data_IF_409211968969
#
_entry.id   IF_409211968969
#
_cell.length_a   1.000
_cell.length_b   1.000
_cell.length_c   1.000
_cell.angle_alpha   90.00
_cell.angle_beta   90.00
_cell.angle_gamma   90.00
#
_symmetry.space_group_name_H-M   'P 1'
#
loop_
_entity.id
_entity.type
_entity.pdbx_description
1 polymer ?
#
# COMPACT_ATOMS: atom_id res chain seq x y z
N UNK A 1 -18.58 -4.80 -0.85
CA UNK A 1 -19.22 -3.84 -0.94
C UNK A 1 -20.45 -4.06 -0.31
N UNK A 2 -20.92 -3.27 1.17
CA UNK A 2 -22.02 -3.75 1.60
C UNK A 2 -23.77 -2.89 0.53
N UNK A 3 -24.62 -3.25 0.51
CA UNK A 3 -25.25 -3.24 -0.24
C UNK A 3 -26.48 -2.16 -0.03
N UNK A 4 -26.50 -1.38 -0.67
CA UNK A 4 -27.43 0.04 -0.36
C UNK A 4 -28.87 -0.85 0.63
N UNK A 5 -29.31 -1.70 0.02
CA UNK A 5 -30.83 -2.10 0.71
C UNK A 5 -30.25 -2.67 2.36
N UNK A 6 -28.92 -3.28 2.74
CA UNK A 6 -28.77 -4.45 3.80
C UNK A 6 -28.58 -2.91 4.67
N UNK A 7 -28.27 -2.20 4.26
CA UNK A 7 -27.74 -0.57 4.99
C UNK A 7 -29.20 -0.09 5.44
N UNK A 8 -30.34 0.17 3.99
CA UNK A 8 -31.42 0.08 4.72
C UNK A 8 -32.10 -0.32 5.51
N UNK A 9 -32.41 -1.88 5.62
CA UNK A 9 -33.20 -2.78 6.48
C UNK A 9 -32.53 -2.69 7.85
N UNK A 10 -31.52 -2.68 8.07
CA UNK A 10 -30.99 -2.38 9.34
C UNK A 10 -31.19 -0.85 10.10
N UNK A 11 -31.56 0.24 9.57
CA UNK A 11 -32.27 1.36 9.98
C UNK A 11 -33.52 1.15 10.75
N UNK A 12 -33.48 1.86 12.21
CA UNK A 12 -34.86 1.83 12.68
C UNK A 12 -35.66 2.60 11.43
N UNK A 13 -37.40 2.37 11.78
CA UNK A 13 -37.96 3.18 10.87
C UNK A 13 -38.41 4.42 11.35
N UNK A 14 -37.78 4.84 12.25
CA UNK A 14 -37.95 6.22 12.74
C UNK A 14 -36.84 7.16 12.11
N UNK A 15 -35.38 6.44 12.09
CA UNK A 15 -34.49 6.83 11.19
C UNK A 15 -34.40 6.81 9.53
N UNK A 16 -35.28 5.62 9.29
CA UNK A 16 -36.29 6.00 7.65
C UNK A 16 -36.63 6.86 7.40
N UNK A 17 -38.01 7.38 8.20
CA UNK A 17 -38.65 8.17 8.08
C UNK A 17 -37.80 9.86 8.27
N UNK A 18 -36.93 9.67 9.07
CA UNK A 18 -36.22 11.25 9.29
C UNK A 18 -35.08 11.31 8.10
N UNK A 19 -34.53 10.25 7.35
CA UNK A 19 -33.88 10.57 6.41
C UNK A 19 -34.50 10.88 5.01
N UNK A 20 -35.52 10.29 5.39
CA UNK A 20 -36.68 10.07 3.43
C UNK A 20 -37.21 11.47 3.46
N UNK A 21 -37.80 12.04 4.44
CA UNK A 21 -38.65 12.94 4.99
C UNK A 21 -38.00 13.98 5.35
N UNK A 22 -37.17 14.43 6.07
CA UNK A 22 -36.23 15.36 6.44
C UNK A 22 -35.50 16.07 5.11
N UNK A 23 -35.03 17.54 5.39
CA UNK A 23 -33.88 17.99 4.53
C UNK A 23 -32.43 17.94 5.24
N UNK A 24 -31.54 17.67 4.71
CA UNK A 24 -30.40 17.59 5.37
C UNK A 24 -29.29 18.74 4.26
N UNK A 25 -28.50 19.23 4.80
CA UNK A 25 -27.56 19.89 4.20
C UNK A 25 -26.07 18.95 3.88
N UNK A 26 -26.00 18.96 2.95
CA UNK A 26 -25.09 18.28 2.41
C UNK A 26 -23.96 19.01 1.36
N UNK A 27 -22.91 18.82 1.87
CA UNK A 27 -21.49 19.69 1.42
C UNK A 27 -21.14 19.20 -0.54
N UNK A 28 -21.62 20.09 -1.51
CA UNK A 28 -20.88 19.16 -2.65
C UNK A 28 -19.33 19.10 -2.87
N UNK A 29 -19.15 18.14 -2.63
CA UNK A 29 -17.37 18.27 -3.15
C UNK A 29 -16.98 19.19 -3.88
N UNK A 30 -15.75 19.23 -4.25
CA UNK A 30 -15.26 20.13 -5.06
C UNK A 30 -15.33 20.48 -6.52
N UNK A 31 -15.29 18.89 -7.19
CA UNK A 31 -15.42 18.50 -7.88
C UNK A 31 -16.78 18.80 -8.85
N UNK A 32 -17.93 18.26 -7.94
CA UNK A 32 -19.58 18.66 -8.50
C UNK A 32 -19.95 20.14 -8.39
N UNK A 33 -19.36 20.97 -7.66
CA UNK A 33 -19.57 22.58 -7.36
C UNK A 33 -19.87 23.04 -8.75
N UNK A 34 -21.35 23.31 -8.71
CA UNK A 34 -21.44 24.73 -9.68
C UNK A 34 -21.47 26.16 -9.45
N UNK A 35 -20.37 26.53 -9.98
CA UNK A 35 -20.81 27.96 -9.00
C UNK A 35 -20.03 28.03 -8.15
N UNK A 36 -20.79 28.93 -7.12
CA UNK A 36 -20.36 29.23 -5.58
C UNK A 36 -21.17 28.46 -4.42
N UNK A 37 -22.14 27.07 -5.11
CA UNK A 37 -22.71 26.32 -4.45
C UNK A 37 -22.22 25.17 -3.61
N UNK A 38 -21.67 25.85 -2.03
CA UNK A 38 -21.31 25.02 -1.43
C UNK A 38 -22.07 23.55 -0.75
N UNK A 39 -22.99 23.90 -1.07
CA UNK A 39 -24.21 22.47 -0.63
C UNK A 39 -25.60 22.38 -1.10
N UNK A 40 -25.87 21.51 -1.07
CA UNK A 40 -27.27 21.04 -1.73
C UNK A 40 -28.18 20.76 -0.33
N UNK A 41 -29.56 21.26 -0.20
CA UNK A 41 -30.36 20.67 0.91
C UNK A 41 -31.19 19.48 0.12
N UNK A 42 -31.60 18.54 0.87
CA UNK A 42 -32.40 17.32 0.74
C UNK A 42 -32.33 16.05 1.55
N UNK A 43 -33.08 15.57 0.78
CA UNK A 43 -32.89 13.72 1.97
C UNK A 43 -32.01 13.22 2.04
N UNK A 44 -31.92 12.04 2.74
CA UNK A 44 -30.58 11.00 2.43
C UNK A 44 -31.20 9.88 1.78
N UNK A 45 -32.61 9.34 2.09
CA UNK A 45 -32.88 8.30 1.27
C UNK A 45 -33.70 9.00 0.25
N UNK A 46 -33.02 8.82 -0.93
CA UNK A 46 -34.16 8.84 -2.37
C UNK A 46 -34.78 7.52 -2.86
N UNK A 47 -35.71 7.61 -3.83
CA UNK A 47 -36.82 6.93 -4.64
C UNK A 47 -36.99 5.88 -3.87
N UNK A 48 -37.71 6.43 -2.65
CA UNK A 48 -39.14 5.63 -1.87
C UNK A 48 -37.85 4.44 -1.34
N UNK A 49 -36.64 5.13 -0.46
CA UNK A 49 -35.37 4.22 0.00
C UNK A 49 -34.70 3.16 -0.76
N UNK A 50 -34.96 3.45 -1.71
CA UNK A 50 -33.82 2.46 -2.53
C UNK A 50 -32.24 2.95 -3.17
N UNK A 51 -32.18 3.76 -2.78
CA UNK A 51 -30.92 4.48 -2.97
C UNK A 51 -30.69 5.86 -1.56
N UNK A 52 -29.38 5.66 -1.28
CA UNK A 52 -28.53 6.56 -0.31
C UNK A 52 -27.84 7.43 -0.43
N UNK A 53 -27.89 8.98 -0.58
CA UNK A 53 -26.90 9.99 -0.93
C UNK A 53 -26.15 10.09 0.38
N UNK A 54 -25.33 9.52 0.65
CA UNK A 54 -24.46 9.10 1.85
C UNK A 54 -22.86 9.41 1.11
N UNK A 55 -22.16 10.26 2.05
CA UNK A 55 -20.86 10.04 2.19
C UNK A 55 -20.11 10.57 3.76
N UNK A 56 -19.25 10.04 4.22
CA UNK A 56 -19.18 10.23 5.80
C UNK A 56 -18.46 11.80 5.69
N UNK A 57 -18.02 12.29 4.72
CA UNK A 57 -17.16 13.87 4.88
C UNK A 57 -18.20 14.67 4.16
N UNK A 58 -19.16 14.43 3.63
CA UNK A 58 -20.67 15.11 2.80
C UNK A 58 -21.22 15.48 3.79
N UNK A 59 -21.69 15.53 4.91
CA UNK A 59 -22.76 16.16 6.03
C UNK A 59 -21.66 16.55 7.18
N UNK A 60 -21.71 18.09 6.94
CA UNK A 60 -20.97 18.78 7.83
C UNK A 60 -21.55 18.84 8.98
N UNK A 61 -20.00 18.00 10.20
CA UNK A 61 -20.20 17.64 11.20
C UNK A 61 -20.82 19.24 12.23
N UNK A 62 -20.25 20.28 12.02
CA UNK A 62 -20.34 21.15 12.31
C UNK A 62 -21.53 21.52 12.67
N UNK A 63 -22.41 21.65 11.09
CA UNK A 63 -24.03 21.84 11.29
C UNK A 63 -24.75 21.46 11.92
N UNK A 64 -24.58 20.01 11.73
CA UNK A 64 -25.59 18.68 12.20
C UNK A 64 -25.31 19.05 13.69
N UNK A 65 -24.78 19.68 14.25
CA UNK A 65 -25.10 20.18 15.97
C UNK A 65 -26.20 21.07 16.01
N UNK A 66 -26.22 22.00 14.46
CA UNK A 66 -27.04 22.89 14.70
C UNK A 66 -28.47 22.12 14.04
N UNK A 67 -28.55 20.80 13.90
CA UNK A 67 -29.72 20.10 14.13
C UNK A 67 -30.90 19.37 15.09
N UNK A 68 -32.21 19.04 14.85
CA UNK A 68 -32.94 18.61 15.76
C UNK A 68 -31.38 17.18 16.57
N UNK A 69 -31.94 16.76 17.61
CA UNK A 69 -31.45 16.08 18.46
C UNK A 69 -32.04 14.63 17.67
N UNK A 70 -33.12 14.54 17.02
CA UNK A 70 -33.92 13.11 16.26
C UNK A 70 -32.89 13.27 14.57
N UNK A 71 -32.48 14.38 14.45
CA UNK A 71 -31.90 14.27 13.01
C UNK A 71 -30.67 13.89 13.71
N UNK A 72 -29.79 14.28 14.45
CA UNK A 72 -28.66 13.50 15.21
C UNK A 72 -28.22 12.39 15.17
N UNK A 73 -29.35 11.75 15.83
CA UNK A 73 -29.49 10.51 16.24
C UNK A 73 -29.68 9.87 14.92
N UNK A 74 -30.59 9.79 14.27
CA UNK A 74 -30.72 9.60 12.54
C UNK A 74 -29.31 9.24 11.78
N UNK A 75 -28.32 10.27 12.23
CA UNK A 75 -27.41 9.71 11.42
C UNK A 75 -26.35 9.33 12.04
N UNK A 76 -26.20 9.46 13.45
CA UNK A 76 -25.33 8.54 14.50
C UNK A 76 -25.60 7.22 13.42
N UNK A 77 -26.74 7.06 14.03
CA UNK A 77 -27.46 5.92 13.77
C UNK A 77 -27.46 4.44 11.87
N UNK A 78 -27.20 5.40 10.98
CA UNK A 78 -26.41 5.52 9.64
C UNK A 78 -25.39 5.11 10.01
N UNK A 79 -24.24 5.90 10.64
CA UNK A 79 -22.79 5.67 10.56
C UNK A 79 -22.34 4.73 11.55
N UNK A 80 -23.35 4.33 12.35
CA UNK A 80 -22.90 3.29 13.02
C UNK A 80 -23.15 1.84 12.67
N UNK A 81 -24.12 1.83 11.63
CA UNK A 81 -24.68 0.72 11.02
C UNK A 81 -23.63 0.46 9.20
N UNK A 82 -22.81 1.62 8.93
CA UNK A 82 -22.28 1.85 7.93
C UNK A 82 -20.56 1.52 8.22
N UNK A 83 -20.24 1.72 9.64
CA UNK A 83 -19.48 1.52 10.56
C UNK A 83 -19.09 0.07 11.19
N UNK A 84 -20.14 -0.59 11.58
CA UNK A 84 -20.19 -1.84 11.75
C UNK A 84 -19.97 -3.02 10.70
N UNK A 85 -20.58 -2.73 9.39
CA UNK A 85 -20.97 -3.37 8.44
C UNK A 85 -19.18 -3.35 8.05
N UNK A 86 -18.58 -2.58 7.84
CA UNK A 86 -16.95 -1.97 7.76
C UNK A 86 -16.32 -2.91 8.29
N UNK A 87 -16.59 -3.38 9.57
CA UNK A 87 -16.15 -4.23 10.57
C UNK A 87 -16.12 -5.51 10.81
N UNK A 88 -17.42 -5.66 9.92
CA UNK A 88 -18.34 -6.62 9.93
C UNK A 88 -18.37 -7.68 8.06
N UNK A 89 -16.60 -8.30 7.73
CA UNK A 89 -16.39 -9.48 7.15
C UNK A 89 -16.56 -8.97 5.67
N UNK A 90 -15.27 -8.32 5.46
CA UNK A 90 -14.72 -8.44 4.34
C UNK A 90 -14.68 -9.78 3.68
N UNK A 91 -15.23 -10.32 2.67
CA UNK A 91 -15.41 -11.82 1.86
C UNK A 91 -15.36 -12.93 3.06
N UNK A 92 -16.96 -13.10 2.86
CA UNK A 92 -16.61 -14.55 2.98
C UNK A 92 -17.06 -15.17 1.25
N UNK A 93 -16.67 -15.69 0.84
CA UNK A 93 -16.48 -15.66 -0.80
C UNK A 93 -17.89 -16.68 -1.37
N UNK A 94 -18.93 -15.88 -1.87
CA UNK A 94 -20.22 -16.21 -2.29
C UNK A 94 -21.08 -18.08 -1.62
N UNK A 95 -21.87 -17.31 -1.42
CA UNK A 95 -23.20 -18.17 -1.72
C UNK A 95 -22.99 -19.08 -2.48
N UNK A 96 -22.91 -18.73 -4.19
CA UNK A 96 -22.22 -20.04 -5.05
C UNK A 96 -21.25 -20.87 -4.85
N UNK A 97 -20.14 -21.00 -3.55
CA UNK A 97 -19.87 -21.96 -2.81
C UNK A 97 -20.65 -22.64 -2.00
N UNK A 98 -22.23 -22.45 -1.11
CA UNK A 98 -22.79 -22.93 -0.96
C UNK A 98 -23.57 -23.92 -1.89
N UNK A 99 -23.76 -23.30 -3.27
CA UNK A 99 -24.74 -23.79 -3.71
C UNK A 99 -24.02 -24.72 -4.85
N UNK A 100 -22.77 -24.44 -5.07
CA UNK A 100 -22.00 -25.52 -5.95
C UNK A 100 -21.67 -26.79 -4.40
N UNK A 101 -21.54 -26.61 -3.72
CA UNK A 101 -20.73 -27.26 -1.99
C UNK A 101 -22.40 -28.30 -1.86
N UNK A 102 -22.98 -27.88 -2.38
CA UNK A 102 -24.39 -28.20 -2.34
C UNK A 102 -25.16 -29.27 -3.41
N UNK A 103 -24.65 -28.91 -4.61
CA UNK A 103 -25.08 -29.32 -5.79
C UNK A 103 -23.98 -30.51 -5.90
N UNK A 104 -22.69 -30.01 -5.63
CA UNK A 104 -21.80 -31.60 -5.54
C UNK A 104 -21.60 -32.30 -4.16
N UNK A 105 -21.96 -31.70 -2.86
CA UNK A 105 -22.46 -32.46 -2.33
C UNK A 105 -23.50 -33.71 -2.65
N UNK A 106 -24.99 -32.84 -3.29
CA UNK A 106 -26.27 -33.96 -3.68
C UNK A 106 -25.39 -35.14 -4.99
N UNK A 107 -24.52 -34.80 -5.95
CA UNK A 107 -23.92 -35.07 -7.16
C UNK A 107 -22.94 -36.58 -6.31
N UNK A 108 -22.30 -36.08 -5.59
CA UNK A 108 -21.48 -37.16 -4.99
C UNK A 108 -22.72 -37.94 -3.72
N UNK A 109 -23.16 -37.44 -3.14
CA UNK A 109 -24.19 -37.92 -2.74
C UNK A 109 -25.39 -39.15 -3.61
N UNK A 110 -25.24 -38.71 -4.31
CA UNK A 110 -26.36 -39.61 -5.78
C UNK A 110 -24.68 -40.58 -6.27
N UNK A 111 -23.87 -40.11 -6.34
CA UNK A 111 -22.73 -40.79 -6.76
C UNK A 111 -21.87 -42.27 -6.09
N UNK A 112 -22.19 -41.22 -4.87
CA UNK A 112 -21.84 -42.65 -3.72
C UNK A 112 -23.30 -43.32 -3.64
N UNK A 113 -24.15 -43.59 -3.36
CA UNK A 113 -25.18 -44.01 -3.70
C UNK A 113 -25.03 -45.42 -4.88
N UNK A 114 -24.41 -45.12 -5.97
CA UNK A 114 -24.18 -46.28 -6.75
C UNK A 114 -22.97 -46.45 -6.60
N UNK A 115 -21.80 -46.27 -6.44
CA UNK A 115 -20.80 -46.43 -5.73
C UNK A 115 -20.49 -47.40 -4.38
N UNK A 116 -21.83 -47.98 -3.51
CA UNK A 116 -21.62 -48.66 -2.52
C UNK A 116 -20.87 -50.24 -2.22
N UNK A 117 -19.96 -50.33 -3.28
CA UNK A 117 -19.51 -51.23 -2.49
C UNK A 117 -17.99 -51.24 -3.08
N UNK A 118 -17.25 -50.01 -3.58
CA UNK A 118 -15.51 -50.91 -3.62
C UNK A 118 -14.75 -49.20 -3.65
N UNK A 119 -15.65 -47.79 -3.94
CA UNK A 119 -14.23 -46.91 -3.72
C UNK A 119 -14.18 -46.04 -2.79
N UNK A 120 -13.71 -46.50 -1.35
CA UNK A 120 -13.54 -46.05 -0.34
C UNK A 120 -11.95 -45.42 -0.27
N UNK A 121 -11.39 -46.13 -0.94
CA UNK A 121 -10.14 -45.89 -1.12
C UNK A 121 -9.37 -44.63 -2.01
N UNK A 122 -10.60 -44.15 -2.62
CA UNK A 122 -10.28 -43.29 -4.27
C UNK A 122 -10.80 -42.00 -3.62
N UNK A 123 -11.74 -41.88 -3.15
CA UNK A 123 -12.42 -40.54 -1.79
C UNK A 123 -11.21 -39.67 -1.46
N UNK A 124 -11.06 -40.82 -0.43
CA UNK A 124 -9.38 -39.92 0.57
C UNK A 124 -8.49 -39.35 -0.67
N UNK A 125 -7.81 -39.57 -1.42
CA UNK A 125 -7.15 -38.86 -2.32
C UNK A 125 -7.69 -38.07 -3.13
N UNK A 126 -8.82 -37.82 -3.39
CA UNK A 126 -9.53 -36.92 -4.26
C UNK A 126 -9.17 -35.23 -3.83
N UNK A 127 -10.05 -35.59 -2.19
CA UNK A 127 -10.13 -34.78 -1.42
C UNK A 127 -8.75 -34.17 -0.30
N UNK A 128 -7.98 -35.29 -0.85
CA UNK A 128 -6.23 -34.38 -0.16
C UNK A 128 -5.94 -34.02 -0.98
N UNK A 129 -5.89 -34.23 -2.02
CA UNK A 129 -5.33 -33.42 -3.67
C UNK A 129 -6.03 -32.66 -3.79
N UNK A 130 -7.27 -32.14 -3.65
CA UNK A 130 -8.04 -30.67 -3.64
C UNK A 130 -7.61 -29.53 -2.26
N UNK A 131 -7.47 -30.28 -1.35
CA UNK A 131 -7.01 -29.41 -0.29
C UNK A 131 -5.81 -29.11 -0.30
N UNK A 132 -4.56 -30.05 -1.03
CA UNK A 132 -3.34 -29.53 -1.22
C UNK A 132 -3.18 -28.69 -2.44
N UNK A 133 -3.91 -28.51 -2.84
CA UNK A 133 -4.06 -27.61 -3.76
C UNK A 133 -4.94 -25.68 -3.65
N UNK A 134 -4.97 -25.77 -2.07
CA UNK A 134 -4.51 -24.52 -1.38
C UNK A 134 -3.85 -23.67 -1.75
N UNK A 135 -3.30 -23.09 -2.73
CA UNK A 135 -2.53 -22.11 -2.83
C UNK A 135 -1.39 -22.53 -2.27
N UNK A 136 -0.62 -23.10 -2.65
CA UNK A 136 1.02 -23.44 -2.36
C UNK A 136 1.32 -21.80 -3.27
N UNK A 137 1.71 -20.99 -2.04
CA UNK A 137 2.48 -19.80 -2.03
C UNK A 137 3.69 -19.81 -3.26
N UNK A 138 3.76 -18.91 -4.65
CA UNK A 138 4.93 -19.39 -5.50
C UNK A 138 6.65 -19.14 -4.65
N UNK A 139 6.81 -18.48 -4.06
CA UNK A 139 7.75 -18.05 -3.00
C UNK A 139 8.35 -19.08 -1.83
N UNK A 140 9.36 -19.66 -1.72
CA UNK A 140 10.15 -20.04 -0.72
C UNK A 140 9.75 -19.24 0.61
N UNK A 141 9.57 -20.40 1.61
CA UNK A 141 9.30 -19.58 2.86
C UNK A 141 10.81 -18.59 3.46
N UNK A 142 10.64 -17.61 3.95
CA UNK A 142 11.92 -17.58 5.11
C UNK A 142 12.59 -16.63 3.78
N UNK A 143 12.06 -16.44 2.30
CA UNK A 143 13.70 -16.26 1.35
C UNK A 143 13.15 -14.74 1.50
N UNK A 144 14.63 -13.84 1.20
CA UNK A 144 14.36 -12.99 0.75
C UNK A 144 14.21 -12.16 -0.65
N UNK A 145 13.35 -12.02 -0.95
CA UNK A 145 12.87 -11.51 -2.67
C UNK A 145 13.19 -10.08 -2.85
N UNK A 146 14.02 -9.64 -3.97
CA UNK A 146 14.38 -8.14 -3.70
C UNK A 146 13.50 -7.97 -5.22
N UNK A 147 13.15 -6.55 -5.18
CA UNK A 147 12.36 -6.66 -6.06
C UNK A 147 12.65 -4.87 -6.58
N UNK A 148 13.78 -4.94 -7.60
CA UNK A 148 14.45 -3.89 -7.82
C UNK A 148 13.48 -2.38 -8.87
N UNK A 149 13.63 -1.64 -8.83
CA UNK A 149 13.07 -0.32 -9.95
C UNK A 149 14.55 -0.13 -10.39
N UNK A 150 14.44 -0.94 -12.03
CA UNK A 150 15.25 -0.75 -12.85
C UNK A 150 14.81 0.03 -14.34
N UNK A 151 15.07 1.42 -14.91
CA UNK A 151 14.44 2.39 -15.44
C UNK A 151 15.74 1.93 -16.85
N UNK A 152 17.24 2.62 -16.84
CA UNK A 152 18.16 2.96 -17.88
C UNK A 152 19.15 2.63 -17.64
N UNK A 153 19.42 1.99 -15.93
CA UNK A 153 20.62 1.67 -15.65
C UNK A 153 21.50 0.78 -15.96
N UNK A 154 20.63 -0.12 -16.46
CA UNK A 154 21.47 -1.63 -17.24
C UNK A 154 20.99 -1.45 -18.72
N UNK A 155 22.14 -2.57 -19.41
CA UNK A 155 21.64 -2.69 -20.97
C UNK A 155 21.33 -3.88 -21.01
N UNK A 156 19.64 -4.10 -21.10
CA UNK A 156 18.99 -5.31 -20.96
C UNK A 156 18.78 -6.76 -21.81
N UNK A 157 19.82 -5.77 -23.17
CA UNK A 157 19.88 -6.82 -24.41
C UNK A 157 21.45 -7.69 -23.93
N UNK A 158 22.22 -7.09 -22.89
CA UNK A 158 23.47 -7.51 -22.44
C UNK A 158 23.69 -7.82 -21.26
N UNK A 159 23.06 -9.48 -20.73
CA UNK A 159 22.84 -9.79 -19.70
C UNK A 159 24.39 -10.11 -19.07
N UNK A 160 25.39 -10.17 -19.90
CA UNK A 160 26.68 -10.32 -19.19
C UNK A 160 27.22 -8.78 -18.12
N UNK A 161 27.12 -7.61 -18.82
CA UNK A 161 26.81 -6.46 -18.51
C UNK A 161 26.16 -6.26 -17.61
N UNK A 162 25.31 -6.80 -16.19
CA UNK A 162 24.08 -6.93 -15.77
C UNK A 162 25.58 -7.12 -14.25
N UNK A 163 24.86 -6.08 -13.18
CA UNK A 163 25.42 -5.57 -12.08
C UNK A 163 25.55 -7.53 -11.31
N UNK A 164 26.45 -8.16 -10.87
CA UNK A 164 26.61 -9.63 -10.11
C UNK A 164 25.53 -9.61 -9.07
N UNK A 165 24.87 -9.16 -8.56
CA UNK A 165 24.44 -9.22 -7.67
C UNK A 165 22.56 -9.57 -8.01
N UNK A 166 22.56 -8.81 -9.36
CA UNK A 166 21.19 -8.97 -10.66
C UNK A 166 21.62 -10.29 -11.02
N UNK A 167 22.49 -10.64 -11.40
CA UNK A 167 22.91 -12.54 -11.90
C UNK A 167 22.90 -13.31 -10.94
N UNK A 168 23.62 -13.30 -9.69
CA UNK A 168 22.97 -14.06 -8.97
C UNK A 168 22.04 -14.42 -8.64
N UNK A 169 20.91 -13.86 -8.38
CA UNK A 169 19.64 -13.30 -8.09
C UNK A 169 18.96 -14.35 -8.62
N UNK A 170 18.79 -13.65 -9.91
CA UNK A 170 18.22 -14.26 -10.98
C UNK A 170 18.56 -16.16 -11.37
N UNK A 171 19.83 -15.93 -11.26
CA UNK A 171 20.18 -17.45 -11.22
C UNK A 171 20.54 -18.08 -13.03
N UNK A 172 20.93 -16.78 -13.43
CA UNK A 172 20.91 -16.92 -14.84
C UNK A 172 22.46 -17.76 -15.52
N UNK A 173 23.24 -18.34 -14.61
CA UNK A 173 24.53 -19.16 -15.25
C UNK A 173 24.77 -20.00 -14.51
N UNK A 174 24.17 -20.39 -13.04
CA UNK A 174 24.25 -21.43 -12.09
C UNK A 174 23.75 -21.90 -11.43
N UNK A 175 22.68 -23.00 -12.05
CA UNK A 175 21.54 -23.39 -11.23
C UNK A 175 22.29 -24.45 -10.09
N UNK A 176 22.97 -24.96 -10.08
CA UNK A 176 23.43 -25.56 -9.12
C UNK A 176 24.32 -24.87 -7.07
N UNK A 177 24.22 -23.45 -7.73
CA UNK A 177 24.55 -23.14 -6.41
C UNK A 177 23.26 -22.14 -5.72
N UNK A 178 23.43 -22.63 -4.24
CA UNK A 178 22.22 -22.32 -3.32
C UNK A 178 22.39 -20.35 -3.04
N UNK A 179 21.62 -19.92 -4.14
CA UNK A 179 21.06 -18.68 -3.91
C UNK A 179 20.67 -17.98 -2.44
N UNK A 180 21.17 -16.71 -2.16
CA UNK A 180 20.83 -16.04 -0.86
C UNK A 180 19.58 -16.03 -0.70
N UNK A 181 19.44 -15.06 -1.70
CA UNK A 181 17.97 -14.39 -2.41
C UNK A 181 17.21 -14.97 -3.20
N UNK A 182 16.04 -14.00 -3.53
CA UNK A 182 15.55 -14.40 -5.20
C UNK A 182 15.82 -12.66 -5.86
N UNK A 183 15.41 -12.15 -7.29
CA UNK A 183 15.19 -11.52 -7.62
C UNK A 183 13.68 -11.62 -8.85
N UNK A 184 12.75 -10.73 -8.13
CA UNK A 184 11.62 -10.38 -8.66
C UNK A 184 11.69 -9.29 -9.75
N UNK A 185 11.61 -9.66 -10.62
CA UNK A 185 12.03 -8.72 -11.94
C UNK A 185 10.64 -8.35 -12.46
N UNK A 186 10.26 -6.89 -12.12
CA UNK A 186 9.19 -6.89 -12.65
C UNK A 186 8.81 -5.49 -13.71
N UNK A 187 9.65 -5.13 -14.08
CA UNK A 187 9.85 -4.09 -15.23
C UNK A 187 10.45 -5.02 -16.70
N UNK A 188 9.71 -3.75 -18.09
CA UNK A 188 10.64 -3.87 -19.11
C UNK A 188 11.17 -2.70 -19.88
N UNK A 189 12.10 -2.36 -20.29
CA UNK A 189 12.24 -1.42 -21.05
C UNK A 189 11.22 -0.83 -22.17
N UNK A 190 10.92 -1.81 -22.76
CA UNK A 190 9.45 -1.48 -23.43
C UNK A 190 8.58 -2.42 -23.50
N UNK A 191 7.48 -2.06 -24.30
CA UNK A 191 5.98 -2.81 -24.09
C UNK A 191 6.18 -4.20 -25.23
N UNK A 192 7.39 -4.28 -26.45
CA UNK A 192 7.17 -4.73 -27.21
C UNK A 192 8.46 -6.15 -27.25
N UNK A 193 9.79 -5.52 -25.63
CA UNK A 193 10.74 -6.39 -25.80
C UNK A 193 10.57 -7.83 -25.25
N UNK A 194 10.75 -8.97 -25.47
CA UNK A 194 10.39 -10.02 -24.77
C UNK A 194 11.92 -10.52 -24.29
N UNK A 195 12.49 -9.88 -24.42
CA UNK A 195 13.96 -9.45 -23.41
C UNK A 195 14.18 -9.84 -21.44
N UNK A 196 14.36 -10.48 -20.63
CA UNK A 196 14.53 -12.09 -21.16
C UNK A 196 13.54 -13.03 -20.64
N UNK A 197 12.85 -12.38 -20.37
CA UNK A 197 11.61 -13.46 -19.51
C UNK A 197 10.30 -12.94 -19.72
N UNK A 198 9.04 -14.18 -20.17
CA UNK A 198 7.69 -13.04 -19.88
C UNK A 198 6.70 -13.10 -18.69
N UNK A 199 8.12 -11.95 -18.40
CA UNK A 199 7.34 -11.73 -16.57
C UNK A 199 6.21 -11.09 -17.06
N UNK A 200 5.48 -10.68 -15.52
CA UNK A 200 3.77 -10.15 -15.61
C UNK A 200 4.80 -9.02 -15.51
N UNK A 201 3.81 -7.57 -16.54
CA UNK A 201 4.57 -5.99 -16.45
C UNK A 201 4.01 -5.15 -15.56
N UNK A 202 4.81 -4.44 -15.38
CA UNK A 202 4.48 -2.92 -15.23
C UNK A 202 4.96 -2.22 -16.04
N UNK A 203 3.91 -1.15 -16.48
CA UNK A 203 4.63 -0.18 -17.04
C UNK A 203 5.23 0.93 -16.05
N UNK A 204 6.56 1.09 -15.94
CA UNK A 204 7.01 2.21 -14.96
C UNK A 204 6.82 3.63 -15.24
N UNK A 205 5.58 3.85 -14.86
CA UNK A 205 4.98 5.15 -15.12
C UNK A 205 5.58 6.13 -14.16
N UNK A 206 6.92 6.53 -14.24
CA UNK A 206 7.92 7.55 -13.86
C UNK A 206 7.68 7.10 -11.85
N UNK A 207 8.91 6.94 -11.31
CA UNK A 207 9.60 6.76 -10.51
C UNK A 207 8.98 5.64 -9.52
N UNK A 208 10.48 4.57 -8.71
CA UNK A 208 10.41 3.56 -8.09
C UNK A 208 9.22 3.01 -7.26
N UNK A 209 8.48 3.84 -6.52
CA UNK A 209 7.09 3.42 -6.44
C UNK A 209 6.19 2.92 -6.93
N UNK A 210 6.12 3.53 -7.95
CA UNK A 210 4.85 2.79 -8.85
C UNK A 210 5.14 1.37 -9.56
N UNK A 211 6.60 1.06 -8.87
CA UNK A 211 6.99 -0.51 -9.54
C UNK A 211 6.56 -1.68 -8.04
N UNK A 212 7.33 -0.97 -7.27
CA UNK A 212 6.87 -1.31 -5.47
C UNK A 212 5.16 -1.75 -4.97
N UNK A 213 4.26 -0.11 -5.62
CA UNK A 213 3.06 -0.86 -5.07
C UNK A 213 2.78 -1.54 -6.07
N UNK A 214 2.81 -1.87 -7.75
CA UNK A 214 2.34 -2.31 -8.45
C UNK A 214 2.46 -4.12 -7.80
N UNK A 215 3.62 -4.27 -7.24
CA UNK A 215 3.99 -5.69 -7.08
C UNK A 215 3.27 -5.62 -5.74
N UNK A 216 2.90 -4.79 -4.69
CA UNK A 216 1.90 -5.19 -3.60
C UNK A 216 0.68 -5.15 -4.04
N UNK A 217 0.21 -4.69 -5.20
CA UNK A 217 -1.18 -4.79 -5.69
C UNK A 217 -1.40 -6.16 -5.81
N UNK A 218 -0.74 -6.80 -6.98
CA UNK A 218 -0.28 -8.29 -8.18
C UNK A 218 -0.40 -8.84 -7.13
N UNK A 219 0.74 -9.37 -6.08
CA UNK A 219 0.77 -9.83 -4.83
C UNK A 219 0.31 -9.60 -3.59
N UNK A 220 -0.55 -8.59 -3.69
CA UNK A 220 -1.41 -8.83 -1.96
C UNK A 220 -1.43 -10.21 -0.92
N UNK A 221 -2.56 -11.24 -1.75
CA UNK A 221 -2.50 -12.28 -1.12
C UNK A 221 -1.83 -13.25 -1.32
N UNK A 222 -0.23 -13.30 -1.98
CA UNK A 222 0.61 -14.32 -2.18
C UNK A 222 1.69 -13.35 -2.13
N UNK A 223 2.34 -12.69 -1.13
CA UNK A 223 3.42 -11.93 -0.70
C UNK A 223 4.36 -13.23 0.08
N UNK A 224 5.88 -12.43 -0.16
CA UNK A 224 6.76 -13.24 -0.14
C UNK A 224 7.01 -12.65 1.79
N UNK A 225 7.58 -13.47 2.64
CA UNK A 225 7.94 -13.60 3.56
C UNK A 225 8.72 -12.14 4.20
N UNK A 226 9.63 -12.29 3.09
CA UNK A 226 10.62 -10.92 3.77
C UNK A 226 10.84 -10.15 2.05
N UNK A 227 10.49 -9.21 1.86
CA UNK A 227 10.91 -7.99 1.02
C UNK A 227 12.17 -7.19 0.95
N UNK A 228 12.70 -6.90 0.19
CA UNK A 228 13.91 -5.82 -0.24
C UNK A 228 13.30 -5.22 -1.49
N UNK A 229 12.82 -3.93 -1.71
CA UNK A 229 12.40 -2.91 -2.43
C UNK A 229 14.14 -2.04 -2.64
N UNK A 230 14.84 -2.22 -3.76
CA UNK A 230 15.73 -1.37 -4.03
C UNK A 230 15.67 -0.46 -5.88
N UNK A 231 16.63 0.47 -5.75
CA UNK A 231 16.96 1.22 -6.49
C UNK A 231 17.75 0.23 -7.55
N UNK A 232 17.44 0.92 -9.09
CA UNK A 232 18.62 0.05 -9.93
C UNK A 232 19.84 0.26 -9.98
N UNK A 233 20.50 1.54 -9.42
CA UNK A 233 22.07 1.59 -8.79
C UNK A 233 21.63 1.63 -7.43
N UNK A 234 21.37 0.61 -6.35
CA UNK A 234 21.41 0.54 -5.11
C UNK A 234 22.56 0.73 -4.37
N UNK A 235 23.80 0.68 -4.94
CA UNK A 235 24.70 1.00 -4.18
C UNK A 235 25.56 2.37 -3.85
N UNK A 236 24.58 3.03 -5.02
CA UNK A 236 24.98 4.52 -5.03
C UNK A 236 24.28 4.90 -3.69
N UNK A 237 23.11 4.39 -2.76
CA UNK A 237 22.65 4.79 -1.81
C UNK A 237 22.58 4.42 -0.69
N UNK A 238 23.02 3.12 -0.46
CA UNK A 238 24.27 2.41 0.40
C UNK A 238 25.25 1.20 -0.52
N UNK A 239 26.25 1.38 1.11
CA UNK A 239 27.09 0.26 0.21
C UNK A 239 27.40 -1.28 0.23
N UNK A 240 25.76 -1.47 0.29
CA UNK A 240 25.53 -2.91 0.36
C UNK A 240 24.47 -3.67 0.70
N UNK A 241 23.33 -2.41 0.13
CA UNK A 241 21.85 -2.96 0.82
C UNK A 241 21.24 -4.37 0.79
N UNK A 242 21.60 -5.12 0.06
CA UNK A 242 21.07 -6.91 0.34
C UNK A 242 21.51 -7.24 1.24
N UNK A 243 23.27 -6.94 1.37
CA UNK A 243 23.67 -7.52 2.02
C UNK A 243 23.19 -6.82 4.14
N UNK A 244 22.81 -5.78 4.41
CA UNK A 244 21.90 -5.24 5.06
C UNK A 244 20.54 -5.72 5.43
N UNK A 245 20.58 -6.10 3.99
CA UNK A 245 18.81 -6.72 4.25
C UNK A 245 18.82 -8.45 4.35
N UNK A 246 19.57 -8.70 4.52
CA UNK A 246 19.86 -10.14 5.01
C UNK A 246 20.24 -9.98 6.96
N UNK A 247 21.09 -9.09 7.31
CA UNK A 247 21.38 -9.07 8.68
C UNK A 247 20.06 -7.91 8.97
N UNK A 248 18.78 -7.97 8.81
CA UNK A 248 17.79 -7.70 9.74
C UNK A 248 17.30 -8.60 10.47
N UNK A 249 16.91 -8.39 11.79
CA UNK A 249 16.59 -9.39 12.53
C UNK A 249 15.23 -10.06 12.08
N UNK A 250 14.92 -10.94 12.83
CA UNK A 250 12.95 -11.56 12.19
C UNK A 250 12.53 -11.19 12.61
N UNK A 251 11.99 -10.34 13.88
CA UNK A 251 11.29 -9.61 14.46
C UNK A 251 10.98 -8.19 14.01
N UNK A 252 12.02 -7.63 12.95
CA UNK A 252 11.88 -5.98 12.92
C UNK A 252 10.87 -6.51 11.28
N UNK A 253 9.89 -5.25 11.30
CA UNK A 253 9.16 -5.76 10.27
C UNK A 253 9.08 -4.54 9.05
N UNK A 254 9.87 -3.97 9.53
CA UNK A 254 10.29 -2.33 8.60
C UNK A 254 11.65 -1.73 8.75
N UNK A 255 12.58 -1.60 7.80
CA UNK A 255 13.49 -0.87 7.91
C UNK A 255 14.51 0.08 6.97
N UNK A 256 14.44 0.89 6.62
CA UNK A 256 15.21 1.10 5.30
C UNK A 256 16.72 0.88 5.63
N UNK A 257 17.31 0.78 4.67
CA UNK A 257 18.43 0.23 3.98
C UNK A 257 19.24 1.10 3.69
N UNK A 258 19.15 2.36 2.93
CA UNK A 258 19.26 3.72 2.28
C UNK A 258 19.91 4.57 3.63
N UNK A 259 21.64 4.09 3.58
CA UNK A 259 22.73 4.88 4.49
C UNK A 259 22.56 6.60 4.02
N UNK A 260 22.27 6.82 3.03
CA UNK A 260 22.49 7.90 2.73
C UNK A 260 20.93 8.85 3.48
N UNK A 261 19.84 8.46 3.08
CA UNK A 261 18.81 8.69 4.59
C UNK A 261 18.96 9.23 5.52
N UNK A 262 20.16 7.91 6.46
CA UNK A 262 20.21 8.71 7.95
C UNK A 262 21.33 9.58 8.07
N UNK A 263 22.21 9.67 6.80
CA UNK A 263 23.26 10.53 7.75
C UNK A 263 22.72 11.87 6.88
N UNK A 264 21.66 12.32 6.23
CA UNK A 264 21.12 13.90 5.65
C UNK A 264 19.90 13.78 5.86
N UNK A 265 18.91 13.04 6.78
CA UNK A 265 17.34 13.38 6.96
C UNK A 265 16.82 14.85 7.37
N UNK A 266 18.16 16.00 6.30
CA UNK A 266 17.46 17.46 6.79
C UNK A 266 16.41 17.88 6.18
N UNK A 267 15.70 18.77 6.84
CA UNK A 267 14.65 19.46 6.16
C UNK A 267 14.65 19.75 5.20
N UNK A 268 13.84 19.49 3.96
CA UNK A 268 13.94 20.08 2.79
C UNK A 268 12.50 20.66 2.56
N UNK A 269 12.65 21.98 2.41
CA UNK A 269 11.16 22.91 2.29
C UNK A 269 10.81 22.88 0.83
N UNK A 270 10.39 21.91 0.05
CA UNK A 270 9.92 22.43 -1.38
C UNK A 270 9.35 23.76 -1.52
N UNK A 271 9.94 23.96 -2.65
CA UNK A 271 9.27 25.65 -3.08
C UNK A 271 7.91 25.52 -3.11
N UNK A 272 7.05 26.33 -2.57
CA UNK A 272 5.62 26.85 -2.14
C UNK A 272 4.62 26.94 -3.60
N UNK A 273 3.90 26.54 -3.97
CA UNK A 273 2.80 26.79 -5.43
C UNK A 273 2.59 28.21 -5.23
N UNK A 274 2.96 28.83 -6.28
CA UNK A 274 2.53 30.37 -6.39
C UNK A 274 1.17 30.73 -6.15
N UNK A 275 0.41 30.01 -6.57
CA UNK A 275 -1.13 30.54 -6.28
C UNK A 275 -1.93 29.97 -4.97
N UNK A 276 -1.65 29.08 -4.37
CA UNK A 276 -1.92 29.04 -2.72
C UNK A 276 -1.24 28.75 -1.73
N UNK A 277 0.85 28.95 -1.91
CA UNK A 277 1.40 29.24 -1.34
C UNK A 277 1.97 27.93 -0.47
N UNK A 278 1.26 26.61 -0.81
CA UNK A 278 1.59 25.17 -0.18
C UNK A 278 2.30 24.39 -1.26
N UNK A 279 3.14 23.69 -0.68
CA UNK A 279 4.08 22.94 -1.41
C UNK A 279 3.32 21.86 -2.35
N UNK A 280 3.32 22.23 -3.99
CA UNK A 280 2.46 20.56 -4.20
C UNK A 280 2.71 19.33 -3.73
N UNK A 281 4.16 19.02 -3.03
CA UNK A 281 4.57 17.92 -2.81
C UNK A 281 4.12 17.33 -1.33
N UNK A 282 4.01 18.52 -0.62
CA UNK A 282 2.95 18.22 0.91
C UNK A 282 1.12 18.09 0.38
N UNK A 283 0.35 18.49 -0.62
CA UNK A 283 -0.43 18.25 -0.92
C UNK A 283 -0.50 16.66 -1.19
N UNK A 284 0.21 16.11 -2.20
CA UNK A 284 0.36 14.84 -2.09
C UNK A 284 0.50 13.92 -1.09
N UNK A 285 1.49 14.34 -0.23
CA UNK A 285 1.74 13.58 0.78
C UNK A 285 0.77 13.40 1.60
N UNK A 286 -0.47 14.55 2.07
CA UNK A 286 -1.41 14.32 2.77
C UNK A 286 -2.70 13.46 2.05
N UNK A 287 -2.59 13.41 0.89
CA UNK A 287 -3.43 12.59 -0.06
C UNK A 287 -3.01 10.71 0.36
N UNK A 288 -1.71 10.84 0.27
CA UNK A 288 -1.88 9.67 0.15
C UNK A 288 -1.64 9.25 1.50
N UNK A 289 -1.15 10.16 3.01
CA UNK A 289 -1.09 9.39 4.26
C UNK A 289 -2.86 9.11 4.18
N UNK A 290 -3.85 10.10 3.72
CA UNK A 290 -5.30 9.60 3.65
C UNK A 290 -6.01 8.43 3.17
N UNK A 291 -5.28 7.92 2.53
CA UNK A 291 -5.46 6.63 1.76
C UNK A 291 -5.30 5.53 2.55
N UNK A 292 -4.13 5.62 3.97
CA UNK A 292 -3.72 4.57 4.55
C UNK A 292 -4.45 5.09 6.22
N UNK A 293 -5.83 5.86 6.25
CA UNK A 293 -5.98 6.24 7.41
C UNK A 293 -5.68 7.37 7.87
N UNK A 294 -4.33 7.84 7.90
CA UNK A 294 -3.37 8.73 8.67
C UNK A 294 -4.19 9.92 8.69
N UNK A 295 -4.37 10.72 10.16
CA UNK A 295 -4.54 12.42 10.16
C UNK A 295 -2.77 12.88 9.25
N UNK A 296 -3.36 13.25 8.28
CA UNK A 296 -2.29 13.98 7.49
C UNK A 296 -1.53 15.31 8.18
N UNK A 297 -2.57 16.23 8.69
CA UNK A 297 -2.07 16.95 9.43
C UNK A 297 -1.37 16.60 10.74
N UNK A 298 -1.87 15.65 11.22
CA UNK A 298 -1.30 16.01 13.06
C UNK A 298 0.34 14.79 12.33
N UNK A 299 0.13 14.23 11.21
CA UNK A 299 1.90 14.23 10.40
C UNK A 299 2.74 15.00 9.93
N UNK A 300 2.33 15.78 9.32
CA UNK A 300 2.85 16.74 8.02
C UNK A 300 3.33 18.33 8.91
N UNK A 301 2.04 18.78 9.32
CA UNK A 301 1.95 20.26 9.82
C UNK A 301 3.00 20.36 10.09
N UNK A 302 4.08 21.26 10.20
CA UNK A 302 5.08 21.81 10.97
C UNK A 302 4.74 22.41 12.40
N UNK A 303 3.97 23.23 12.47
CA UNK A 303 3.02 23.61 13.79
C UNK A 303 2.75 22.79 14.46
N UNK A 304 2.68 21.87 14.33
CA UNK A 304 1.93 20.53 15.10
C UNK A 304 3.43 20.00 16.03
N UNK A 305 4.73 20.39 14.91
CA UNK A 305 5.65 19.57 15.17
C UNK A 305 6.69 20.26 15.80
N UNK A 306 7.44 19.68 17.61
CA UNK A 306 8.89 20.60 17.81
C UNK A 306 9.72 19.55 17.14
N UNK A 307 11.05 20.22 17.02
CA UNK A 307 12.52 19.78 16.13
C UNK A 307 12.72 17.98 16.50
N UNK A 308 12.20 17.40 17.64
CA UNK A 308 12.27 16.40 18.29
C UNK A 308 11.29 15.65 17.56
N UNK A 309 9.95 16.28 17.45
CA UNK A 309 8.71 15.48 16.44
C UNK A 309 9.45 14.48 15.29
N UNK A 310 10.21 13.14 15.16
CA UNK A 310 11.34 12.61 14.34
C UNK A 310 10.25 12.21 12.92
N UNK A 311 9.09 12.50 13.28
CA UNK A 311 7.90 12.10 11.67
C UNK A 311 8.63 12.95 10.54
N UNK A 312 9.16 14.08 10.41
CA UNK A 312 9.42 14.76 9.09
C UNK A 312 9.82 14.24 8.05
N UNK A 313 8.89 14.88 7.04
CA UNK A 313 9.24 14.60 5.65
C UNK A 313 10.28 14.94 5.08
N UNK A 314 11.26 14.10 5.26
CA UNK A 314 12.46 13.92 4.54
C UNK A 314 12.15 13.96 2.78
N UNK A 315 12.79 14.82 2.20
CA UNK A 315 13.15 15.34 0.89
C UNK A 315 14.25 14.25 0.30
N UNK A 316 15.18 13.57 1.19
CA UNK A 316 16.45 13.51 0.74
C UNK A 316 15.95 11.41 0.64
N UNK A 317 16.34 11.54 -0.50
CA UNK A 317 16.30 10.00 -1.64
C UNK A 317 16.18 8.70 -0.97
N UNK A 318 15.27 8.59 -1.78
CA UNK A 318 15.23 7.03 -2.51
C UNK A 318 14.89 5.43 -1.17
N UNK A 319 13.57 5.60 -1.86
CA UNK A 319 13.07 4.60 -0.83
C UNK A 319 13.67 2.80 -1.46
N UNK A 320 14.63 2.33 -0.53
CA UNK A 320 15.30 1.35 -0.17
C UNK A 320 15.36 1.27 1.20
N UNK A 321 14.29 0.00 1.30
CA UNK A 321 13.94 -0.80 2.53
C UNK A 321 13.14 -1.97 2.23
N UNK A 322 13.79 -2.30 3.27
CA UNK A 322 13.15 -3.97 3.95
C UNK A 322 11.69 -3.99 4.82
N UNK A 323 11.26 -4.85 4.50
CA UNK A 323 9.85 -5.19 5.04
C UNK A 323 9.32 -6.33 4.70
N UNK A 324 8.59 -6.97 5.92
CA UNK A 324 7.73 -8.22 5.97
C UNK A 324 6.21 -7.97 5.52
N UNK A 325 5.98 -9.48 4.87
CA UNK A 325 4.45 -9.40 4.40
C UNK A 325 3.26 -9.09 5.19
N UNK A 326 3.53 -9.09 6.79
CA UNK A 326 2.71 -8.81 7.90
C UNK A 326 2.85 -7.31 8.41
N UNK A 327 3.76 -6.53 7.82
CA UNK A 327 3.49 -4.93 7.57
C UNK A 327 2.82 -4.74 6.60
N UNK A 328 2.76 -4.71 4.99
CA UNK A 328 2.03 -4.69 4.59
C UNK A 328 0.85 -5.10 4.25
N UNK A 329 0.66 -6.14 5.39
CA UNK A 329 -0.98 -6.78 5.38
C UNK A 329 -1.58 -5.64 6.42
N UNK A 330 -0.67 -5.28 7.10
CA UNK A 330 -1.06 -3.94 7.99
C UNK A 330 -2.44 -3.21 7.62
N UNK A 331 -2.07 -3.07 6.69
CA UNK A 331 -3.05 -1.89 5.19
C UNK A 331 -3.88 -3.59 4.96
N UNK A 332 -5.29 -2.71 4.31
CA UNK A 332 -6.11 -3.34 3.30
C UNK A 332 -5.58 -3.64 2.28
N UNK A 333 -6.28 -4.62 0.92
CA UNK A 333 -5.90 -4.77 -0.05
C UNK A 333 -6.18 -3.24 -0.63
N UNK A 334 -7.46 -2.92 -0.58
CA UNK A 334 -8.30 -1.84 -0.82
C UNK A 334 -7.69 -0.52 -0.49
N UNK A 335 -7.12 -0.25 0.68
CA UNK A 335 -5.78 0.60 0.83
C UNK A 335 -4.84 0.76 -0.23
N UNK A 336 -3.98 -0.32 -0.37
CA UNK A 336 -3.15 -0.35 -1.58
C UNK A 336 -3.53 -0.63 -2.96
N UNK A 337 -4.72 -0.93 -3.00
CA UNK A 337 -5.25 -0.28 -4.43
C UNK A 337 -5.82 0.62 -4.69
N UNK A 338 -6.25 1.42 -3.77
CA UNK A 338 -6.54 3.31 -3.76
C UNK A 338 -5.01 4.09 -4.04
N UNK A 339 -4.49 3.08 -2.93
CA UNK A 339 -2.87 3.96 -3.77
C UNK A 339 -2.06 3.68 -4.92
N UNK A 340 -2.25 2.99 -5.31
CA UNK A 340 -1.93 2.25 -6.62
C UNK A 340 -2.82 3.04 -7.52
N UNK A 341 -3.89 3.06 -8.03
CA UNK A 341 -4.95 4.01 -8.53
C UNK A 341 -4.28 5.09 -8.71
N UNK A 342 -4.46 5.75 -7.37
CA UNK A 342 -4.17 7.23 -7.43
C UNK A 342 -2.77 7.47 -7.94
N UNK A 343 -2.39 6.77 -8.32
CA UNK A 343 -1.01 6.86 -9.19
C UNK A 343 -1.14 7.19 -10.61
N UNK A 344 -2.20 6.72 -11.43
CA UNK A 344 -2.80 6.50 -12.60
C UNK A 344 -3.56 8.22 -12.70
N UNK A 345 -4.18 8.92 -11.88
CA UNK A 345 -4.72 9.83 -12.15
C UNK A 345 -4.15 11.22 -11.57
N UNK A 346 -4.77 12.41 -12.35
CA UNK A 346 -3.94 13.61 -12.71
C UNK A 346 -4.27 14.39 -10.48
N UNK A 347 -3.55 13.98 -9.52
CA UNK A 347 -3.24 14.04 -8.56
C UNK A 347 -2.32 15.38 -8.13
N UNK A 348 -2.40 16.52 -7.60
CA UNK A 348 -0.87 16.78 -7.18
C UNK A 348 -0.47 17.20 -8.36
N UNK A 349 -1.34 18.44 -9.38
CA UNK A 349 -1.02 18.96 -10.84
C UNK A 349 -1.47 20.58 -10.08
N UNK A 350 -0.97 21.53 -9.88
CA UNK A 350 -1.11 23.04 -9.30
C UNK A 350 -1.70 23.60 -11.45
N UNK A 351 -2.80 24.53 -11.38
CA UNK A 351 -3.31 24.85 -12.57
C UNK A 351 -1.69 25.71 -13.10
N UNK A 352 -0.61 26.01 -12.65
CA UNK A 352 0.79 26.47 -13.27
C UNK A 352 1.20 24.85 -13.87
N UNK A 353 1.64 23.80 -13.08
CA UNK A 353 1.68 22.41 -13.17
C UNK A 353 1.47 22.39 -14.78
N UNK A 354 -0.34 22.68 -14.55
CA UNK A 354 -1.02 21.93 -15.77
C UNK A 354 -0.84 22.66 -17.18
N UNK A 355 -0.04 24.08 -17.19
CA UNK A 355 0.02 24.93 -18.03
C UNK A 355 1.92 24.79 -18.44
N UNK A 356 2.79 24.26 -17.92
CA UNK A 356 4.07 24.04 -18.59
C UNK A 356 3.83 23.05 -19.42
N UNK A 357 4.09 22.55 -20.67
CA UNK A 357 4.20 21.59 -21.34
C UNK A 357 5.42 20.86 -20.64
N UNK A 358 5.19 19.84 -19.69
CA UNK A 358 6.04 18.69 -19.19
C UNK A 358 5.32 17.79 -19.81
N UNK A 359 6.74 16.63 -19.87
CA UNK A 359 6.21 15.14 -20.03
C UNK A 359 5.54 14.47 -19.12
N UNK A 360 4.49 13.59 -19.10
CA UNK A 360 3.17 13.66 -18.70
C UNK A 360 3.22 13.85 -16.98
N UNK A 361 2.46 14.67 -16.49
CA UNK A 361 2.26 14.92 -14.64
C UNK A 361 2.07 13.34 -13.85
N UNK A 362 2.58 12.86 -14.13
CA UNK A 362 2.87 11.55 -12.64
C UNK A 362 4.12 11.58 -12.10
N UNK A 363 5.02 12.67 -12.15
CA UNK A 363 6.48 12.46 -11.29
C UNK A 363 6.08 13.09 -9.45
N UNK A 364 5.24 14.18 -9.92
CA UNK A 364 5.16 14.41 -8.44
C UNK A 364 4.18 13.31 -7.20
N UNK A 365 3.70 12.96 -7.70
CA UNK A 365 2.82 11.28 -6.88
C UNK A 365 3.83 10.68 -6.59
N UNK A 366 4.66 9.99 -7.50
CA UNK A 366 5.57 9.39 -7.38
C UNK A 366 7.19 9.49 -6.25
N UNK A 367 6.92 10.51 -6.43
CA UNK A 367 7.96 11.58 -5.29
C UNK A 367 7.61 11.43 -4.54
N UNK A 368 6.59 12.15 -3.84
CA UNK A 368 6.01 12.17 -2.73
C UNK A 368 5.53 10.78 -1.90
N UNK A 369 5.16 9.69 -2.56
CA UNK A 369 5.40 8.17 -2.04
C UNK A 369 6.73 8.01 -1.79
N UNK A 370 7.41 7.69 -2.93
CA UNK A 370 9.05 7.56 -2.11
C UNK A 370 9.27 8.21 -1.05
N UNK A 371 9.01 9.31 -0.22
CA UNK A 371 9.22 10.23 0.96
C UNK A 371 8.61 9.54 2.13
N UNK A 372 7.24 8.70 1.72
CA UNK A 372 6.50 8.76 2.72
C UNK A 372 6.49 6.78 2.96
N UNK A 373 7.57 6.18 2.59
CA UNK A 373 7.82 4.69 2.90
C UNK A 373 7.94 4.58 4.38
N UNK A 374 8.60 5.45 5.14
CA UNK A 374 8.83 5.43 5.95
C UNK A 374 7.40 5.87 7.28
N UNK A 375 7.07 6.77 6.54
CA UNK A 375 5.80 7.08 7.34
C UNK A 375 4.59 5.64 7.35
N UNK A 376 4.37 5.62 6.12
CA UNK A 376 3.45 4.22 5.76
C UNK A 376 3.77 2.76 6.62
N UNK A 377 5.15 2.79 6.49
CA UNK A 377 5.60 1.34 6.97
C UNK A 377 6.46 1.18 8.26
N UNK A 378 6.49 2.87 8.73
CA UNK A 378 7.31 2.55 10.18
C UNK A 378 6.10 3.00 11.40
N UNK A 379 5.12 2.77 10.98
CA UNK A 379 4.17 3.00 12.43
C UNK A 379 4.70 2.45 13.70
N UNK A 380 5.79 2.56 14.78
CA UNK A 380 5.55 4.06 15.29
C UNK A 380 7.17 4.25 15.05
N UNK A 381 7.17 5.28 15.09
CA UNK A 381 8.06 6.98 15.07
C UNK A 381 8.29 7.32 16.82
N UNK A 382 7.63 6.84 16.92
CA UNK A 382 7.18 7.80 18.36
C UNK A 382 7.93 7.06 19.71
N UNK A 383 8.58 6.26 19.35
CA UNK A 383 9.18 5.04 20.39
C UNK A 383 10.55 4.64 20.05
N UNK A 384 11.15 5.09 19.04
CA UNK A 384 12.12 5.18 18.58
C UNK A 384 13.00 6.53 19.22
N UNK A 385 13.92 6.63 19.78
CA UNK A 385 14.66 7.52 20.15
C UNK A 385 15.26 8.60 19.17
N UNK A 386 15.35 9.68 19.00
CA UNK A 386 15.40 10.61 18.30
C UNK A 386 16.74 10.14 17.56
N UNK A 387 17.36 9.64 16.52
CA UNK A 387 18.43 9.50 15.90
C UNK A 387 19.32 10.73 15.88
N UNK A 388 20.39 10.34 16.88
CA UNK A 388 21.37 11.36 16.98
C UNK A 388 22.24 11.28 15.58
N UNK A 389 22.30 12.26 15.01
CA UNK A 389 23.11 12.45 14.01
C UNK A 389 24.56 12.41 14.39
N UNK A 390 25.54 11.24 13.68
CA UNK A 390 26.45 10.45 13.55
C UNK A 390 26.68 9.24 14.41
N UNK A 391 25.42 9.17 15.35
CA UNK A 391 25.37 7.86 16.21
C UNK A 391 24.57 6.64 15.22
N UNK A 392 25.91 5.13 15.43
CA UNK A 392 25.21 3.99 14.71
C UNK A 392 24.66 3.58 16.13
N UNK A 393 24.51 3.88 17.18
CA UNK A 393 23.52 3.13 18.22
C UNK A 393 22.04 2.68 17.65
N UNK A 394 21.66 3.54 17.46
CA UNK A 394 19.93 3.80 17.41
C UNK A 394 19.87 2.33 16.29
N UNK A 395 20.61 1.87 15.25
CA UNK A 395 20.62 1.72 14.29
C UNK A 395 21.01 -0.24 14.51
N UNK A 396 21.94 -0.38 15.40
CA UNK A 396 22.34 -1.89 15.79
C UNK A 396 21.24 -2.62 15.90
N UNK A 397 20.38 -2.06 16.47
CA UNK A 397 19.30 -3.02 17.69
C UNK A 397 18.30 -3.27 16.43
N UNK A 398 18.13 -3.02 15.35
CA UNK A 398 17.63 -3.69 14.43
C UNK A 398 18.01 -4.35 13.35
N UNK A 399 19.61 -4.66 13.64
CA UNK A 399 20.36 -5.80 12.53
C UNK A 399 20.67 -6.60 13.67
N UNK A 400 20.81 -7.75 13.03
CA UNK A 400 21.79 -9.03 13.79
C UNK A 400 23.52 -8.46 14.04
N UNK A 401 23.81 -8.72 15.35
CA UNK A 401 25.03 -8.22 15.76
C UNK A 401 25.63 -9.16 14.86
N UNK A 402 27.08 -8.27 14.81
CA UNK A 402 28.63 -9.02 13.47
C UNK A 402 28.33 -9.33 12.31
N UNK A 403 26.91 -8.63 11.79
CA UNK A 403 26.51 -8.25 10.61
C UNK A 403 27.58 -7.51 9.44
N UNK A 404 28.18 -8.29 8.76
CA UNK A 404 28.73 -7.73 7.43
C UNK A 404 27.96 -6.86 6.36
N UNK A 405 28.89 -5.01 5.83
CA UNK A 405 27.61 -4.52 5.37
C UNK A 405 26.88 -3.97 5.95
N UNK A 406 27.15 -3.64 7.51
CA UNK A 406 26.36 -3.00 8.20
C UNK A 406 26.55 -1.83 8.73
N UNK A 407 26.04 -0.37 8.95
CA UNK A 407 26.81 0.62 9.51
C UNK A 407 27.90 -0.07 11.10
N UNK A 408 26.91 -1.10 11.46
CA UNK A 408 26.91 -1.79 13.09
C UNK A 408 27.93 -2.63 13.17
N UNK A 409 28.75 -2.77 12.17
CA UNK A 409 30.33 -3.48 11.83
C UNK A 409 31.65 -2.52 12.31
N UNK A 410 31.97 -2.49 13.37
CA UNK A 410 33.17 -1.09 14.00
C UNK A 410 33.97 -1.74 12.92
N UNK A 411 34.53 -2.36 11.90
CA UNK A 411 35.14 -1.58 10.93
C UNK A 411 34.66 -0.74 9.72
N UNK A 412 33.36 -0.41 9.73
CA UNK A 412 33.11 0.24 8.58
C UNK A 412 32.87 1.57 8.93
N UNK A 413 32.50 2.25 10.28
CA UNK A 413 32.63 2.96 10.98
C UNK A 413 33.53 4.23 10.55
N UNK A 414 35.04 4.09 10.65
CA UNK A 414 36.11 4.70 9.94
C UNK A 414 36.36 4.87 9.06
N UNK A 415 35.86 4.84 7.76
CA UNK A 415 35.99 5.24 5.94
C UNK A 415 34.68 5.83 5.72
N UNK A 416 33.34 6.29 6.12
CA UNK A 416 32.40 7.19 5.53
C UNK A 416 32.43 8.54 6.71
N UNK A 417 33.13 8.87 7.48
CA UNK A 417 32.94 10.73 7.90
C UNK A 417 34.38 10.91 7.88
#
# INVERSE_FOLDING_TARGET
MVRTQEIIDKLSPETKRLLRDETYKINVPPDFRKGNTEYIRGSILLNGEKHIRYRRDIIDKSRLKEESAEKQAAIAELNSIILSENQLHVFQPNKIRLFIFFAVCIGIFLVTFVITKNSKRLLCNVVENSISNASQTKWKKNRLVIVPAIFLEIDWGRPLTWPPWLIDGLDLFNKNHSRPYDIYLYQRIDSSSRAPFNWPYCRNVHEETGVYLKFIYDFYHDLPDKMLFVHGEPERHSVSPIQAAHCVRDDVFYTSVNTVWWGKRHWTAPNPDPIDNITLLYKCAKRLLRLFGFDSEAQLNPTNKKPEDSSIYSTMCCAQFYVRKERIHHYTYEQWSAAYNASLEPYCTSPLDRQIPRKPGVKSFGSSFEFLWHIILGLESSDMPEPKAKTTSDLCHLFRSSCAGTLCNTAFTRNIF
#
